data_IF_424031733067
#
_entry.id   IF_424031733067
#
_cell.length_a   1.000
_cell.length_b   1.000
_cell.length_c   1.000
_cell.angle_alpha   90.00
_cell.angle_beta   90.00
_cell.angle_gamma   90.00
#
_symmetry.space_group_name_H-M   'P 1'
#
loop_
_entity.id
_entity.type
_entity.pdbx_description
1 polymer ?
#
# COMPACT_ATOMS: atom_id res chain seq x y z
N UNK A 1 2.13 -18.54 8.49
CA UNK A 1 3.21 -17.15 9.02
C UNK A 1 2.47 -17.69 10.10
N UNK A 2 3.43 -16.91 11.53
CA UNK A 2 3.25 -16.96 13.05
C UNK A 2 3.03 -15.81 13.03
N UNK A 3 1.87 -15.45 14.28
CA UNK A 3 1.11 -14.72 14.80
C UNK A 3 2.15 -14.53 16.55
N UNK A 4 1.60 -13.19 17.04
CA UNK A 4 1.86 -13.26 18.24
C UNK A 4 1.75 -13.93 19.23
N UNK A 5 0.31 -14.86 18.93
CA UNK A 5 0.48 -16.40 20.17
C UNK A 5 1.02 -17.48 19.68
N UNK A 6 1.69 -17.64 18.77
CA UNK A 6 3.15 -18.59 18.53
C UNK A 6 4.25 -17.51 18.97
N UNK A 7 4.02 -16.72 19.72
CA UNK A 7 5.68 -16.28 20.96
C UNK A 7 5.61 -17.13 22.08
N UNK A 8 4.41 -17.54 22.43
CA UNK A 8 4.18 -18.26 24.03
C UNK A 8 4.12 -17.00 24.63
N UNK A 9 4.38 -17.65 25.88
CA UNK A 9 4.54 -16.33 27.56
C UNK A 9 5.82 -15.17 27.59
N UNK A 10 4.70 -13.98 26.75
CA UNK A 10 5.59 -12.60 26.69
C UNK A 10 5.88 -11.87 27.89
N UNK A 11 5.57 -12.25 28.91
CA UNK A 11 4.96 -11.45 30.73
C UNK A 11 6.39 -11.36 30.37
N UNK A 12 6.84 -10.05 31.09
CA UNK A 12 8.35 -9.76 31.30
C UNK A 12 9.07 -9.55 30.14
N UNK A 13 9.02 -10.04 29.13
CA UNK A 13 9.85 -9.90 28.09
C UNK A 13 9.46 -8.29 27.32
N UNK A 14 11.10 -8.15 26.61
CA UNK A 14 11.06 -7.16 25.77
C UNK A 14 10.44 -7.12 24.77
N UNK A 15 9.73 -6.34 24.00
CA UNK A 15 9.07 -6.95 22.23
C UNK A 15 9.55 -5.93 21.54
N UNK A 16 9.91 -6.23 20.29
CA UNK A 16 10.77 -4.95 19.37
C UNK A 16 9.74 -5.25 18.20
N UNK A 17 8.63 -4.46 17.73
CA UNK A 17 8.09 -3.82 17.00
C UNK A 17 7.89 -3.14 15.86
N UNK A 18 7.94 -3.40 14.67
CA UNK A 18 8.30 -2.80 13.36
C UNK A 18 7.03 -2.45 12.92
N UNK A 19 6.54 -1.06 13.54
CA UNK A 19 5.25 -0.20 12.94
C UNK A 19 5.74 0.59 11.65
N UNK A 20 4.94 0.32 11.22
CA UNK A 20 5.09 1.30 9.84
C UNK A 20 4.39 3.02 10.35
N UNK A 21 5.03 4.17 10.44
CA UNK A 21 4.66 5.69 11.26
C UNK A 21 5.54 6.47 10.16
N UNK A 22 5.25 6.32 9.02
CA UNK A 22 5.54 7.17 8.03
C UNK A 22 4.49 8.04 7.35
N UNK A 23 4.23 9.08 8.53
CA UNK A 23 3.02 9.91 8.71
C UNK A 23 2.93 11.22 7.42
N UNK A 24 2.49 11.78 7.40
CA UNK A 24 2.66 12.99 6.22
C UNK A 24 2.62 13.75 7.20
N UNK A 25 3.69 15.42 7.40
CA UNK A 25 3.77 16.14 8.47
C UNK A 25 3.85 17.62 7.60
N UNK A 26 3.18 18.43 8.07
CA UNK A 26 3.53 19.86 7.62
C UNK A 26 4.16 20.32 9.22
N UNK A 27 5.11 20.22 9.10
CA UNK A 27 6.37 21.08 9.80
C UNK A 27 6.56 19.82 11.27
N UNK A 28 6.07 20.15 12.60
CA UNK A 28 5.86 19.32 13.39
C UNK A 28 4.03 18.62 13.26
N UNK A 29 3.69 19.09 12.58
CA UNK A 29 1.93 18.74 12.93
C UNK A 29 1.82 17.65 12.02
N UNK A 30 1.10 16.55 12.13
CA UNK A 30 0.71 15.09 11.63
C UNK A 30 -0.73 15.12 10.94
N UNK A 31 -0.37 15.49 9.54
CA UNK A 31 -2.09 15.45 9.01
C UNK A 31 -2.97 14.64 8.93
N UNK A 32 -2.39 13.12 8.68
CA UNK A 32 -2.89 11.53 8.34
C UNK A 32 -2.30 11.31 9.67
N UNK A 33 -3.04 11.12 10.89
CA UNK A 33 -2.51 10.02 11.78
C UNK A 33 -2.89 8.76 11.74
N UNK A 34 -3.27 7.75 10.16
CA UNK A 34 -4.23 6.41 9.98
C UNK A 34 -3.29 5.55 10.41
N UNK A 35 -1.84 5.44 9.99
CA UNK A 35 -0.66 5.14 9.97
C UNK A 35 -0.34 4.45 11.41
N UNK A 36 -0.18 6.09 12.53
CA UNK A 36 -0.46 5.77 13.72
C UNK A 36 -1.52 5.22 14.48
N UNK A 37 -2.58 4.98 14.44
CA UNK A 37 -3.85 4.78 14.89
C UNK A 37 -4.06 2.47 14.54
N UNK A 38 -3.21 2.54 13.59
CA UNK A 38 -3.38 0.97 12.65
C UNK A 38 -1.95 0.79 13.43
N UNK A 39 -1.20 1.13 14.02
CA UNK A 39 -0.26 0.39 14.99
C UNK A 39 -0.32 -0.29 16.39
N UNK A 40 -1.99 1.14 16.88
CA UNK A 40 -1.80 0.60 18.55
C UNK A 40 -2.91 -0.87 18.84
N UNK A 41 -3.55 -1.48 17.90
CA UNK A 41 -3.87 -2.71 17.97
C UNK A 41 -2.83 -3.75 18.47
N UNK A 42 -1.90 -3.78 17.69
CA UNK A 42 -0.57 -4.65 18.10
C UNK A 42 -0.11 -4.29 19.36
N UNK A 43 0.35 -3.04 19.39
CA UNK A 43 0.98 -2.60 20.61
C UNK A 43 0.51 -3.03 22.04
N UNK A 44 -0.90 -2.77 21.66
CA UNK A 44 -1.73 -2.55 22.94
C UNK A 44 -2.23 -4.58 23.10
N UNK A 45 -2.18 -5.24 21.98
CA UNK A 45 -1.93 -6.68 22.66
C UNK A 45 -0.57 -7.43 23.26
N UNK A 46 0.34 -6.71 22.88
CA UNK A 46 1.78 -7.33 23.79
C UNK A 46 1.91 -6.30 25.19
N UNK A 47 1.37 -5.01 25.36
CA UNK A 47 0.75 -4.89 26.64
C UNK A 47 0.06 -5.27 27.51
N UNK A 48 -0.79 -6.31 27.24
CA UNK A 48 -2.15 -6.72 27.62
C UNK A 48 -1.18 -8.20 27.82
N UNK A 49 -0.62 -8.91 26.88
CA UNK A 49 0.37 -9.66 27.38
C UNK A 49 1.46 -9.86 28.66
N UNK A 50 1.45 -8.72 28.98
CA UNK A 50 2.67 -8.36 30.09
C UNK A 50 4.06 -8.05 29.55
N UNK A 51 4.14 -7.91 28.11
CA UNK A 51 5.52 -6.88 27.38
C UNK A 51 5.67 -5.84 27.53
N UNK A 52 7.02 -5.35 27.70
CA UNK A 52 7.28 -3.84 27.12
C UNK A 52 7.99 -3.73 25.89
N UNK A 53 7.35 -2.76 25.25
CA UNK A 53 7.19 -2.83 24.32
C UNK A 53 8.28 -1.75 23.32
N UNK A 54 9.08 -1.96 22.65
CA UNK A 54 10.12 -1.23 21.99
C UNK A 54 9.70 -1.18 20.37
N UNK A 55 8.93 0.30 20.29
CA UNK A 55 8.39 0.55 18.81
C UNK A 55 9.80 1.23 17.70
N UNK A 56 10.29 0.40 17.11
CA UNK A 56 10.97 0.76 15.69
C UNK A 56 10.24 1.48 14.42
N UNK A 57 10.35 2.22 13.34
CA UNK A 57 10.05 2.58 12.92
C UNK A 57 11.05 3.70 11.94
N UNK A 58 10.41 4.00 10.21
CA UNK A 58 11.23 5.09 9.88
C UNK A 58 9.91 5.96 9.42
N UNK A 59 10.52 7.34 8.85
CA UNK A 59 10.00 8.18 8.25
C UNK A 59 10.63 8.90 7.39
N UNK A 60 10.26 9.36 6.19
CA UNK A 60 10.59 9.40 5.01
C UNK A 60 12.12 9.02 4.41
N UNK A 61 12.70 9.72 4.14
CA UNK A 61 14.39 9.74 3.53
C UNK A 61 15.12 10.35 4.00
N UNK A 62 15.63 10.28 5.19
CA UNK A 62 16.93 11.08 5.70
C UNK A 62 18.29 11.03 5.40
N UNK A 63 18.58 9.77 4.39
CA UNK A 63 19.68 9.82 3.79
C UNK A 63 20.60 8.87 4.51
N UNK A 64 20.38 8.32 5.43
CA UNK A 64 21.11 7.68 6.43
C UNK A 64 21.81 8.49 7.57
N UNK A 65 21.18 9.72 7.76
CA UNK A 65 21.95 10.15 9.18
C UNK A 65 20.71 11.05 9.66
N UNK A 66 20.92 11.76 10.74
CA UNK A 66 19.86 12.47 11.75
C UNK A 66 19.42 13.76 11.52
N UNK A 67 18.36 14.13 10.94
CA UNK A 67 17.79 15.34 10.19
C UNK A 67 16.53 15.38 11.09
N UNK A 68 16.07 17.04 12.08
CA UNK A 68 14.96 16.80 12.76
C UNK A 68 13.93 16.79 12.00
N UNK A 69 13.40 17.16 11.20
CA UNK A 69 12.56 17.36 9.55
C UNK A 69 11.87 15.48 10.11
N UNK A 70 12.89 14.98 9.65
CA UNK A 70 12.24 12.93 9.96
C UNK A 70 12.66 12.69 11.66
N UNK A 71 12.98 13.46 12.70
CA UNK A 71 12.58 12.82 13.90
C UNK A 71 10.48 11.75 14.11
N UNK A 72 10.90 10.98 14.50
CA UNK A 72 9.89 10.19 15.63
C UNK A 72 8.72 11.19 16.16
N UNK A 73 9.39 12.18 16.72
CA UNK A 73 9.00 12.65 18.09
C UNK A 73 7.77 13.27 17.83
N UNK A 74 6.85 13.53 16.90
CA UNK A 74 5.43 13.78 16.53
C UNK A 74 4.86 12.27 16.45
N UNK A 75 5.31 11.43 16.30
CA UNK A 75 4.28 9.82 16.08
C UNK A 75 4.92 9.46 17.42
N UNK A 76 5.52 9.32 18.17
CA UNK A 76 5.85 9.28 19.59
C UNK A 76 4.85 9.76 20.35
N UNK A 77 4.34 11.18 20.39
CA UNK A 77 3.65 12.29 20.91
C UNK A 77 2.00 11.41 20.51
N UNK A 78 1.74 11.17 19.44
CA UNK A 78 0.53 10.95 19.05
C UNK A 78 0.32 9.49 19.28
N UNK A 79 1.30 8.94 19.09
CA UNK A 79 1.25 7.24 20.30
C UNK A 79 0.71 6.91 21.55
N UNK A 80 1.35 8.24 22.25
CA UNK A 80 1.24 8.05 23.35
C UNK A 80 -0.13 8.53 23.65
N UNK A 81 -0.95 9.35 22.92
CA UNK A 81 -2.05 9.95 23.41
C UNK A 81 -3.46 8.80 23.02
N UNK A 82 -3.04 8.09 22.07
CA UNK A 82 -3.55 6.68 21.86
C UNK A 82 -3.87 5.90 22.49
N UNK A 83 -2.93 5.14 22.96
CA UNK A 83 -2.03 4.48 24.04
C UNK A 83 -3.14 4.66 25.33
N UNK A 84 -3.24 6.35 26.03
CA UNK A 84 -3.36 6.34 26.95
C UNK A 84 -2.47 6.34 28.11
N UNK A 85 -0.94 6.27 27.57
CA UNK A 85 -0.06 6.30 28.06
C UNK A 85 1.68 6.69 28.18
N UNK A 86 2.50 6.87 28.65
CA UNK A 86 3.69 7.44 28.01
C UNK A 86 4.09 6.66 27.15
N UNK A 87 5.00 6.95 25.77
CA UNK A 87 6.11 6.73 25.15
C UNK A 87 7.13 7.01 25.43
N UNK A 88 8.36 6.98 25.39
CA UNK A 88 9.50 7.47 26.00
C UNK A 88 10.45 7.18 24.69
N UNK A 89 10.70 8.32 23.72
CA UNK A 89 11.43 8.34 22.43
C UNK A 89 13.03 8.56 22.98
N UNK A 90 13.95 7.84 22.55
CA UNK A 90 15.14 7.52 22.51
C UNK A 90 15.84 8.97 21.35
N UNK A 91 16.97 9.13 22.08
CA UNK A 91 17.47 10.27 21.17
C UNK A 91 18.51 10.25 19.87
N UNK A 92 18.55 8.72 20.10
CA UNK A 92 18.97 8.07 18.60
C UNK A 92 18.58 6.18 18.32
N UNK A 93 19.11 5.78 17.58
CA UNK A 93 18.92 4.49 17.38
C UNK A 93 19.05 3.58 18.02
N UNK A 94 20.47 3.25 17.74
CA UNK A 94 21.05 2.29 18.25
C UNK A 94 22.22 2.76 19.23
N UNK A 95 22.56 3.98 19.48
CA UNK A 95 23.66 4.22 20.60
C UNK A 95 23.26 4.74 22.02
N UNK A 96 24.03 4.83 22.70
CA UNK A 96 23.80 5.12 24.04
C UNK A 96 22.61 5.79 25.06
N UNK A 97 21.99 6.33 24.22
CA UNK A 97 20.04 6.67 24.94
C UNK A 97 19.42 5.88 24.61
N UNK A 98 19.57 5.23 23.46
CA UNK A 98 18.50 3.86 22.85
C UNK A 98 18.68 2.75 24.03
N UNK A 99 19.79 2.55 24.34
CA UNK A 99 20.76 1.45 25.37
C UNK A 99 19.75 1.58 26.62
N UNK A 100 20.46 2.89 27.17
CA UNK A 100 19.90 3.35 28.46
C UNK A 100 17.97 3.70 28.51
N UNK A 101 17.05 3.98 27.40
CA UNK A 101 15.87 4.02 27.40
C UNK A 101 15.25 2.63 27.26
N UNK A 102 15.80 1.56 26.83
CA UNK A 102 15.77 0.13 26.35
C UNK A 102 16.08 -0.56 27.86
N UNK A 103 17.16 -0.21 28.66
CA UNK A 103 17.71 -0.77 30.27
C UNK A 103 16.37 -0.32 30.94
N UNK A 104 15.97 0.63 30.37
CA UNK A 104 15.15 0.95 32.02
C UNK A 104 14.14 1.11 31.63
N UNK A 105 13.52 0.18 30.56
CA UNK A 105 11.78 -0.23 29.91
C UNK A 105 11.48 -1.44 31.01
N UNK A 106 10.35 -1.10 31.80
CA UNK A 106 9.52 -2.00 32.14
C UNK A 106 8.02 -3.15 31.69
N UNK A 107 7.67 -4.07 31.91
CA UNK A 107 6.67 -4.59 31.57
C UNK A 107 5.62 -3.50 31.76
N UNK A 108 4.68 -3.73 30.70
CA UNK A 108 3.67 -3.12 30.52
C UNK A 108 4.06 -1.05 29.79
N UNK A 109 5.29 -0.77 30.10
CA UNK A 109 5.60 0.04 29.19
C UNK A 109 6.18 0.38 27.78
N UNK A 110 5.94 1.45 27.01
CA UNK A 110 6.27 1.63 25.78
C UNK A 110 7.52 2.62 25.68
N UNK A 111 8.50 1.92 24.65
CA UNK A 111 9.73 3.13 24.16
C UNK A 111 9.62 2.98 22.27
N UNK A 112 10.64 4.11 22.33
CA UNK A 112 10.46 4.04 20.43
C UNK A 112 11.85 4.54 20.11
N UNK A 113 12.32 3.75 19.34
CA UNK A 113 13.55 4.33 19.05
C UNK A 113 13.78 5.64 17.96
N UNK A 114 14.59 6.30 17.76
CA UNK A 114 14.70 7.00 16.53
C UNK A 114 14.43 6.42 15.21
N UNK A 115 14.04 7.40 14.10
CA UNK A 115 14.46 6.77 13.16
C UNK A 115 15.03 5.97 12.50
N UNK A 116 14.92 4.67 12.13
CA UNK A 116 15.76 3.67 11.66
C UNK A 116 16.45 4.04 10.65
N UNK A 117 16.01 5.11 9.69
CA UNK A 117 16.39 5.35 8.52
C UNK A 117 17.61 6.54 8.65
N UNK A 118 18.07 6.90 9.69
CA UNK A 118 19.37 7.90 10.03
C UNK A 118 20.41 6.69 9.89
N UNK A 119 20.38 5.45 10.21
CA UNK A 119 21.37 4.26 10.08
C UNK A 119 21.41 4.20 8.10
N UNK A 120 22.65 4.41 7.51
CA UNK A 120 22.57 3.70 6.17
C UNK A 120 22.24 2.53 6.22
N UNK A 121 22.62 1.71 7.05
CA UNK A 121 22.61 0.49 7.11
C UNK A 121 21.13 -0.42 7.17
N UNK A 122 20.25 0.49 7.42
CA UNK A 122 18.72 -0.10 7.00
C UNK A 122 18.30 -0.09 6.13
N UNK A 123 18.80 0.29 5.11
CA UNK A 123 18.09 0.42 3.46
C UNK A 123 19.54 0.06 2.24
N UNK A 124 20.83 -0.50 3.47
CA UNK A 124 21.71 -1.28 1.99
C UNK A 124 21.33 -2.34 1.54
N UNK A 125 21.96 -2.54 0.55
CA UNK A 125 22.01 -3.70 -0.41
C UNK A 125 22.99 -4.89 0.06
N UNK A 126 23.83 -4.73 0.75
CA UNK A 126 24.96 -5.40 1.14
C UNK A 126 24.28 -6.10 2.60
N UNK A 127 24.40 -7.33 2.44
CA UNK A 127 23.36 -8.10 3.40
C UNK A 127 24.12 -7.92 4.52
N UNK A 128 25.79 -8.20 4.84
CA UNK A 128 26.37 -7.59 5.81
C UNK A 128 26.30 -6.73 6.34
N UNK A 129 26.38 -5.56 6.19
CA UNK A 129 26.37 -3.91 6.89
C UNK A 129 24.20 -4.04 7.50
N UNK A 130 23.80 -4.87 6.62
CA UNK A 130 22.19 -5.21 7.39
C UNK A 130 22.52 -5.87 8.30
N UNK A 131 22.77 -6.94 8.29
CA UNK A 131 23.04 -8.23 9.41
C UNK A 131 23.31 -7.57 10.51
N UNK A 132 24.39 -6.23 10.56
CA UNK A 132 25.28 -5.38 11.94
C UNK A 132 24.34 -4.63 12.41
N UNK A 133 23.34 -3.92 11.96
CA UNK A 133 22.58 -3.47 12.29
C UNK A 133 21.35 -4.00 12.68
N UNK A 134 20.97 -5.16 12.38
CA UNK A 134 19.58 -6.05 12.88
C UNK A 134 20.43 -6.96 14.04
N UNK A 135 21.81 -7.09 14.65
CA UNK A 135 22.22 -7.43 15.74
C UNK A 135 22.05 -6.84 17.16
N UNK A 136 22.38 -5.33 16.66
CA UNK A 136 22.55 -3.80 17.09
C UNK A 136 20.97 -3.98 17.53
N UNK A 137 19.97 -3.95 16.89
CA UNK A 137 18.15 -4.24 16.84
C UNK A 137 17.63 -4.71 17.77
N UNK A 138 18.31 -5.84 17.51
CA UNK A 138 17.82 -8.00 17.96
C UNK A 138 18.27 -8.10 19.65
N UNK A 139 19.06 -7.05 20.00
CA UNK A 139 20.16 -7.07 21.53
C UNK A 139 19.42 -6.33 22.18
N UNK A 140 18.28 -5.63 21.64
CA UNK A 140 17.35 -4.76 22.70
C UNK A 140 16.20 -5.87 23.06
N UNK A 141 15.93 -7.27 22.77
CA UNK A 141 14.71 -7.51 23.07
C UNK A 141 14.79 -8.92 22.64
N UNK A 142 13.47 -9.93 23.32
CA UNK A 142 13.75 -11.21 23.17
C UNK A 142 12.68 -11.73 22.31
N UNK A 143 11.89 -10.61 21.93
CA UNK A 143 11.27 -11.19 19.96
C UNK A 143 10.74 -10.21 19.51
N UNK A 144 10.41 -10.36 17.94
CA UNK A 144 10.25 -9.37 17.34
C UNK A 144 8.74 -9.82 16.55
N UNK A 145 8.36 -8.92 16.34
CA UNK A 145 7.01 -8.46 15.68
C UNK A 145 6.85 -7.63 14.56
N UNK A 146 6.28 -7.69 13.60
CA UNK A 146 6.14 -7.49 12.19
C UNK A 146 4.95 -6.68 12.20
N UNK A 147 4.89 -5.77 11.95
CA UNK A 147 3.51 -5.14 11.60
C UNK A 147 3.64 -3.73 10.60
N UNK A 148 4.72 -3.57 10.28
CA UNK A 148 4.84 -2.58 9.04
C UNK A 148 4.26 -3.15 7.77
N UNK A 149 3.09 -3.36 6.88
CA UNK A 149 3.40 -3.87 5.77
C UNK A 149 3.52 -3.20 4.59
N UNK A 150 3.30 -2.55 4.79
CA UNK A 150 4.11 -1.13 4.05
C UNK A 150 5.25 -1.59 3.58
N UNK A 151 6.39 -2.18 4.21
CA UNK A 151 8.02 -2.22 4.40
C UNK A 151 8.58 -3.54 4.04
N UNK A 152 7.50 -4.29 3.87
CA UNK A 152 7.37 -5.89 4.30
C UNK A 152 8.13 -6.44 2.51
N UNK A 153 7.74 -5.70 1.47
CA UNK A 153 8.42 -5.93 0.37
C UNK A 153 9.75 -5.68 -0.16
N UNK A 154 10.87 -5.18 1.15
CA UNK A 154 11.91 -4.35 1.24
C UNK A 154 13.11 -5.13 2.05
N UNK A 155 14.03 -5.92 1.32
CA UNK A 155 15.37 -6.32 2.91
C UNK A 155 15.97 -5.56 3.12
N UNK A 156 15.12 -4.73 4.40
CA UNK A 156 15.78 -4.26 5.31
C UNK A 156 16.19 -4.68 6.66
N UNK A 157 17.14 -4.25 7.08
CA UNK A 157 17.53 -4.27 8.86
C UNK A 157 16.56 -4.33 9.46
N UNK A 158 15.58 -3.88 9.68
CA UNK A 158 14.78 -3.42 10.97
C UNK A 158 13.60 -4.65 10.83
N UNK A 159 12.93 -5.00 9.36
CA UNK A 159 11.75 -5.60 9.18
C UNK A 159 12.66 -7.11 8.71
N UNK A 160 13.30 -7.37 7.48
CA UNK A 160 13.94 -8.96 7.42
C UNK A 160 15.10 -9.32 8.06
N UNK A 161 16.11 -8.82 8.23
CA UNK A 161 17.31 -9.33 8.92
C UNK A 161 17.34 -9.48 10.64
N UNK A 162 16.55 -8.68 11.38
CA UNK A 162 16.11 -8.94 12.26
C UNK A 162 15.15 -10.02 13.31
N UNK A 163 14.37 -10.50 12.19
CA UNK A 163 13.17 -11.25 12.20
C UNK A 163 14.32 -12.68 12.41
N UNK A 164 15.36 -12.80 11.37
CA UNK A 164 16.14 -13.98 11.54
C UNK A 164 16.92 -14.29 13.11
N UNK A 165 17.00 -13.20 13.69
CA UNK A 165 17.59 -13.34 15.26
C UNK A 165 16.70 -13.53 16.29
N UNK A 166 15.72 -13.33 16.47
CA UNK A 166 14.92 -13.10 17.62
C UNK A 166 13.56 -14.53 16.89
N UNK A 167 13.16 -15.13 17.99
CA UNK A 167 11.38 -15.22 17.45
C UNK A 167 10.66 -14.35 17.02
N UNK A 168 10.15 -14.57 15.55
CA UNK A 168 9.49 -13.62 14.99
C UNK A 168 8.02 -14.04 14.35
N UNK A 169 6.90 -12.65 14.65
CA UNK A 169 5.30 -12.89 14.28
C UNK A 169 5.30 -12.12 13.67
N UNK A 170 3.99 -12.04 12.78
CA UNK A 170 3.43 -10.26 12.81
C UNK A 170 2.54 -10.39 13.23
N UNK A 171 2.45 -8.83 13.01
CA UNK A 171 1.77 -8.31 13.99
C UNK A 171 0.28 -8.31 13.66
N UNK A 172 -1.23 -7.70 14.39
CA UNK A 172 -2.23 -8.02 13.95
C UNK A 172 -2.94 -6.79 12.68
N UNK A 173 -2.25 -5.68 12.38
CA UNK A 173 -1.88 -5.59 11.66
C UNK A 173 -1.40 -6.02 10.11
N UNK A 174 -0.47 -6.58 10.04
CA UNK A 174 0.16 -7.74 8.85
C UNK A 174 -0.65 -9.08 8.23
N UNK A 175 -0.97 -9.49 9.64
CA UNK A 175 -1.99 -10.76 10.04
C UNK A 175 -3.23 -10.21 8.83
N UNK A 176 -3.98 -9.36 9.47
CA UNK A 176 -5.07 -8.26 8.53
C UNK A 176 -4.72 -8.49 6.92
N UNK A 177 -3.40 -7.86 6.55
CA UNK A 177 -3.47 -7.23 5.05
C UNK A 177 -3.11 -8.60 4.35
N UNK A 178 -1.77 -9.49 5.24
CA UNK A 178 -1.94 -10.65 4.43
C UNK A 178 -3.32 -12.04 4.02
N UNK A 179 -4.07 -12.06 5.36
CA UNK A 179 -5.16 -12.41 4.92
C UNK A 179 -5.88 -12.13 3.82
N UNK A 180 -6.50 -10.65 3.88
CA UNK A 180 -7.34 -10.04 2.93
C UNK A 180 -6.75 -10.10 1.59
N UNK A 181 -5.71 -9.82 1.49
CA UNK A 181 -4.76 -9.71 0.23
C UNK A 181 -4.79 -11.73 -0.66
N UNK A 182 -4.48 -12.12 0.46
CA UNK A 182 -4.78 -13.91 -0.01
C UNK A 182 -5.68 -14.26 -0.43
N UNK A 183 -6.74 -14.32 0.22
CA UNK A 183 -8.18 -13.64 -0.03
C UNK A 183 -8.78 -13.94 -1.56
N UNK A 184 -7.95 -12.51 -2.05
CA UNK A 184 -8.18 -11.89 -3.44
C UNK A 184 -7.05 -12.49 -3.90
N UNK A 185 -6.19 -12.83 -3.64
CA UNK A 185 -5.32 -12.95 -5.09
C UNK A 185 -4.88 -14.91 -4.85
N UNK A 186 -4.80 -15.49 -4.06
CA UNK A 186 -4.63 -17.22 -3.94
C UNK A 186 -5.76 -18.06 -4.77
N UNK A 187 -7.08 -17.81 -3.86
CA UNK A 187 -8.11 -18.36 -4.42
C UNK A 187 -9.29 -17.81 -4.70
N UNK A 188 -9.20 -16.75 -5.31
CA UNK A 188 -10.67 -15.63 -5.13
C UNK A 188 -11.93 -16.79 -5.50
N UNK A 189 -12.86 -16.00 -4.72
CA UNK A 189 -14.28 -16.44 -5.36
C UNK A 189 -14.86 -16.10 -6.42
N UNK A 190 -14.96 -16.33 -7.75
CA UNK A 190 -15.28 -15.92 -8.63
C UNK A 190 -16.39 -15.62 -9.11
N UNK A 191 -17.09 -14.34 -10.04
CA UNK A 191 -16.56 -14.22 -10.70
C UNK A 191 -15.29 -12.52 -10.24
N UNK A 192 -14.09 -12.65 -10.72
CA UNK A 192 -12.69 -12.30 -9.83
C UNK A 192 -12.97 -10.71 -10.89
N UNK A 193 -13.02 -9.58 -10.29
CA UNK A 193 -12.70 -8.38 -11.54
C UNK A 193 -11.95 -7.74 -10.52
N UNK A 194 -10.85 -7.32 -10.75
CA UNK A 194 -9.67 -6.44 -10.40
C UNK A 194 -9.71 -4.96 -11.92
N UNK A 195 -9.48 -3.68 -11.08
CA UNK A 195 -10.09 -2.38 -11.35
C UNK A 195 -8.60 -1.67 -11.58
N UNK A 196 -7.80 -1.53 -12.67
CA UNK A 196 -6.42 -1.25 -12.46
C UNK A 196 -6.50 0.19 -13.36
N UNK A 197 -6.24 1.36 -12.50
CA UNK A 197 -5.81 2.53 -13.20
C UNK A 197 -4.11 3.31 -12.77
N UNK A 198 -4.08 4.11 -12.87
CA UNK A 198 -3.07 4.72 -12.71
C UNK A 198 -1.95 5.56 -13.85
N UNK A 199 -1.32 6.19 -14.63
CA UNK A 199 -0.92 7.43 -15.21
C UNK A 199 0.10 6.22 -15.98
N UNK A 200 0.79 5.14 -15.96
CA UNK A 200 1.78 4.30 -16.69
C UNK A 200 1.55 3.28 -16.69
N UNK A 201 1.22 2.47 -17.53
CA UNK A 201 1.11 0.76 -18.22
C UNK A 201 2.64 0.24 -17.72
N UNK A 202 3.32 0.77 -17.79
CA UNK A 202 4.85 0.44 -17.71
C UNK A 202 5.43 -0.15 -15.53
N UNK A 203 4.40 0.62 -15.05
CA UNK A 203 4.32 0.41 -13.32
C UNK A 203 3.49 -0.53 -13.04
N UNK A 204 2.54 -1.19 -14.06
CA UNK A 204 1.40 -2.21 -13.73
C UNK A 204 2.22 -3.71 -14.11
N UNK A 205 3.45 -3.94 -15.05
CA UNK A 205 3.59 -4.53 -15.82
C UNK A 205 3.57 -5.78 -15.00
N UNK A 206 3.82 -6.21 -13.97
CA UNK A 206 3.96 -7.42 -12.92
C UNK A 206 2.59 -7.85 -12.77
N UNK A 207 2.08 -6.90 -12.42
CA UNK A 207 0.85 -6.92 -11.65
C UNK A 207 -0.86 -7.64 -12.93
N UNK A 208 -0.35 -6.73 -14.17
CA UNK A 208 -1.38 -7.48 -15.43
C UNK A 208 -1.03 -8.70 -15.55
N UNK A 209 0.57 -8.83 -15.82
CA UNK A 209 1.35 -10.24 -16.12
C UNK A 209 0.53 -11.16 -15.75
N UNK A 210 0.70 -11.40 -14.35
CA UNK A 210 0.01 -12.27 -13.37
C UNK A 210 -1.32 -11.97 -13.24
N UNK A 211 -2.08 -11.27 -13.37
CA UNK A 211 -3.66 -10.84 -13.36
C UNK A 211 -4.31 -11.80 -14.53
N UNK A 212 -4.06 -11.59 -15.71
CA UNK A 212 -4.05 -12.47 -17.18
C UNK A 212 -4.20 -14.11 -16.65
N UNK A 213 -3.75 -14.21 -15.80
CA UNK A 213 -3.66 -15.94 -15.59
C UNK A 213 -4.35 -16.27 -14.37
N UNK A 214 -5.26 -15.08 -13.48
CA UNK A 214 -6.19 -15.28 -12.35
C UNK A 214 -7.76 -14.94 -12.45
N UNK A 215 -7.49 -13.40 -13.12
CA UNK A 215 -8.49 -12.72 -12.70
C UNK A 215 -9.56 -13.04 -14.03
N UNK A 216 -11.01 -13.25 -13.99
CA UNK A 216 -11.95 -13.43 -14.92
C UNK A 216 -12.18 -11.89 -15.69
N UNK A 217 -11.94 -10.73 -15.32
CA UNK A 217 -12.08 -9.65 -15.75
C UNK A 217 -11.04 -8.47 -15.25
N UNK A 218 -10.69 -8.04 -16.09
CA UNK A 218 -9.42 -6.71 -15.83
C UNK A 218 -10.35 -5.48 -16.45
N UNK A 219 -10.41 -4.24 -15.73
CA UNK A 219 -11.17 -3.40 -15.92
C UNK A 219 -9.41 -2.38 -15.93
N UNK A 220 -9.28 -1.42 -17.06
CA UNK A 220 -8.56 -0.50 -17.44
C UNK A 220 -8.89 0.91 -17.52
N UNK A 221 -8.68 1.61 -16.51
CA UNK A 221 -8.62 3.50 -16.27
C UNK A 221 -7.33 4.09 -16.08
N UNK A 222 -7.69 5.25 -15.94
CA UNK A 222 -6.82 6.24 -16.04
C UNK A 222 -5.82 6.33 -16.88
N UNK A 223 -4.26 7.06 -16.91
CA UNK A 223 -3.75 7.55 -18.13
C UNK A 223 -3.35 6.54 -19.34
N UNK A 224 -3.04 5.08 -18.08
CA UNK A 224 -2.58 4.21 -18.90
C UNK A 224 -3.69 3.44 -20.37
N UNK A 225 -4.67 3.90 -19.65
CA UNK A 225 -5.72 3.51 -20.68
C UNK A 225 -5.28 3.65 -22.61
N UNK A 226 -4.57 4.92 -22.60
CA UNK A 226 -4.08 5.64 -23.99
C UNK A 226 -3.27 4.69 -24.28
N UNK A 227 -2.23 4.06 -24.05
CA UNK A 227 -1.21 3.14 -24.59
C UNK A 227 -2.21 2.02 -24.66
N UNK A 228 -3.27 1.35 -23.86
CA UNK A 228 -4.11 0.29 -24.71
C UNK A 228 -4.97 0.49 -26.04
N UNK A 229 -5.63 1.46 -25.80
CA UNK A 229 -6.34 2.39 -27.36
C UNK A 229 -5.45 2.44 -28.58
N UNK A 230 -3.84 2.79 -28.00
CA UNK A 230 -2.92 3.12 -29.16
C UNK A 230 -2.96 1.47 -29.77
N UNK A 231 -2.89 0.52 -28.99
CA UNK A 231 -2.31 -0.95 -29.39
C UNK A 231 -3.51 -1.27 -30.23
N UNK A 232 -4.64 -0.85 -30.38
CA UNK A 232 -5.64 -1.01 -30.86
C UNK A 232 -6.33 -0.56 -32.33
N UNK A 233 -4.94 0.81 -32.19
CA UNK A 233 -4.71 1.29 -33.36
C UNK A 233 -5.93 2.41 -33.33
N UNK A 234 -6.38 2.96 -32.37
CA UNK A 234 -6.73 3.92 -32.22
C UNK A 234 -5.66 5.48 -31.84
N UNK A 235 -5.98 6.50 -32.21
CA UNK A 235 -5.67 7.62 -32.18
C UNK A 235 -6.10 8.39 -30.22
N UNK A 236 -5.03 9.00 -29.54
CA UNK A 236 -5.02 8.99 -28.53
C UNK A 236 -4.85 10.72 -28.37
N UNK A 237 -4.83 11.69 -29.27
CA UNK A 237 -4.58 12.62 -29.35
C UNK A 237 -3.45 13.68 -28.35
N UNK A 238 -3.69 14.56 -27.65
CA UNK A 238 -2.37 14.61 -26.36
C UNK A 238 -2.41 13.71 -25.36
N UNK A 239 -3.16 12.70 -25.14
CA UNK A 239 -2.93 11.86 -24.36
C UNK A 239 -1.74 11.28 -23.44
N UNK A 240 -1.97 11.03 -22.31
CA UNK A 240 -0.40 10.26 -21.98
C UNK A 240 -0.35 9.25 -23.03
N UNK A 241 1.08 8.77 -23.33
CA UNK A 241 0.97 7.52 -24.29
C UNK A 241 2.86 7.20 -23.85
N UNK A 242 2.84 5.87 -23.36
CA UNK A 242 4.07 4.96 -23.20
C UNK A 242 4.06 4.19 -24.94
N UNK A 243 4.96 4.71 -25.90
CA UNK A 243 4.87 4.49 -27.27
C UNK A 243 5.92 2.75 -27.00
N UNK A 244 6.68 2.92 -26.41
CA UNK A 244 8.08 1.54 -26.17
C UNK A 244 6.95 0.37 -25.48
N UNK A 245 5.65 0.63 -25.20
CA UNK A 245 4.57 -0.27 -24.20
C UNK A 245 3.99 -0.39 -25.59
N UNK A 246 3.89 -0.35 -26.33
CA UNK A 246 2.53 -0.42 -27.53
C UNK A 246 2.41 -2.17 -27.57
N UNK A 247 3.50 -2.71 -27.96
CA UNK A 247 3.94 -4.09 -28.23
C UNK A 247 3.99 -4.85 -26.87
N UNK A 248 4.44 -4.58 -25.63
CA UNK A 248 3.90 -4.89 -24.45
C UNK A 248 2.26 -5.40 -24.50
N UNK A 249 1.57 -4.08 -24.70
CA UNK A 249 0.36 -4.00 -24.43
C UNK A 249 -0.66 -4.99 -25.47
N UNK A 250 -0.59 -5.17 -27.03
CA UNK A 250 -0.44 -6.04 -27.90
C UNK A 250 -0.63 -7.36 -27.27
N UNK A 251 0.37 -7.52 -26.69
CA UNK A 251 0.82 -9.07 -26.16
C UNK A 251 -0.20 -9.53 -25.07
N UNK A 252 -0.30 -8.77 -24.02
CA UNK A 252 -1.28 -8.79 -23.14
C UNK A 252 -2.73 -9.14 -23.41
N UNK A 253 -3.42 -7.92 -24.71
CA UNK A 253 -4.36 -8.29 -25.37
C UNK A 253 -4.97 -9.85 -25.78
N UNK A 254 -3.80 -10.33 -26.39
CA UNK A 254 -3.78 -11.25 -26.99
C UNK A 254 -3.46 -12.63 -25.86
N UNK A 255 -3.01 -12.71 -24.95
CA UNK A 255 -2.79 -13.14 -23.88
C UNK A 255 -4.06 -13.46 -22.89
N UNK A 256 -5.21 -12.23 -22.76
CA UNK A 256 -6.23 -12.31 -21.97
C UNK A 256 -6.87 -13.28 -23.04
N UNK A 257 -7.26 -13.11 -24.31
CA UNK A 257 -8.21 -13.26 -25.57
C UNK A 257 -7.91 -14.97 -25.30
N UNK A 258 -6.02 -15.17 -25.56
CA UNK A 258 -6.04 -16.90 -25.42
C UNK A 258 -6.28 -17.23 -23.71
N UNK A 259 -6.53 -17.10 -22.69
CA UNK A 259 -6.36 -17.50 -20.98
C UNK A 259 -8.13 -17.42 -21.02
N UNK A 260 -8.68 -16.62 -21.83
CA UNK A 260 -10.69 -16.19 -21.26
C UNK A 260 -10.83 -15.31 -20.33
N UNK A 261 -9.50 -13.97 -20.42
CA UNK A 261 -9.49 -13.16 -19.87
C UNK A 261 -10.42 -11.57 -20.16
N UNK A 262 -11.38 -11.41 -19.87
CA UNK A 262 -12.00 -10.11 -20.53
C UNK A 262 -10.84 -8.78 -19.69
N UNK A 263 -10.56 -8.52 -21.19
CA UNK A 263 -10.22 -6.77 -20.53
C UNK A 263 -11.19 -5.68 -20.94
N UNK A 264 -11.36 -5.52 -20.56
CA UNK A 264 -12.53 -4.24 -20.28
C UNK A 264 -11.60 -2.81 -20.30
N UNK A 265 -11.85 -2.24 -21.46
CA UNK A 265 -11.26 -0.54 -21.93
C UNK A 265 -12.51 0.45 -21.68
N UNK A 266 -12.34 1.96 -21.53
CA UNK A 266 -13.58 2.53 -21.38
C UNK A 266 -13.62 2.38 -23.51
N UNK A 267 -15.10 2.88 -23.24
CA UNK A 267 -15.76 3.02 -24.52
C UNK A 267 -16.41 4.47 -25.12
N UNK A 268 -16.34 5.20 -23.96
CA UNK A 268 -15.90 7.02 -24.07
C UNK A 268 -14.47 7.60 -22.79
N UNK A 269 -13.98 9.07 -22.80
CA UNK A 269 -13.13 9.66 -22.26
C UNK A 269 -13.97 11.01 -22.17
N UNK A 270 -13.73 11.12 -20.79
CA UNK A 270 -13.53 12.69 -20.51
C UNK A 270 -11.94 13.07 -21.19
N UNK A 271 -12.39 14.31 -22.03
CA UNK A 271 -10.70 14.88 -22.89
C UNK A 271 -10.84 16.34 -22.69
N UNK A 272 -9.95 16.53 -22.08
CA UNK A 272 -9.93 18.36 -21.73
C UNK A 272 -8.70 18.50 -22.56
N UNK A 273 -8.87 20.38 -23.06
CA UNK A 273 -8.13 20.97 -23.48
C UNK A 273 -6.66 20.96 -23.16
N UNK A 274 -6.53 21.32 -22.11
CA UNK A 274 -5.19 21.23 -21.04
C UNK A 274 -5.56 20.43 -20.08
N UNK A 275 -4.20 19.97 -19.09
CA UNK A 275 -4.15 19.55 -17.75
C UNK A 275 -4.48 20.75 -16.78
N UNK A 276 -5.24 20.80 -16.46
CA UNK A 276 -6.42 22.07 -15.80
C UNK A 276 -7.39 22.01 -14.91
N UNK A 277 -7.29 21.95 -13.61
CA UNK A 277 -9.22 21.80 -12.79
C UNK A 277 -10.29 22.59 -13.98
N UNK A 278 -10.09 23.83 -14.12
CA UNK A 278 -10.81 24.27 -15.11
C UNK A 278 -10.80 24.47 -16.28
N UNK A 279 -9.95 23.34 -17.31
CA UNK A 279 -9.73 23.30 -18.10
C UNK A 279 -11.38 22.98 -19.38
N UNK A 280 -11.37 23.64 -20.31
CA UNK A 280 -12.73 23.10 -21.31
C UNK A 280 -12.45 21.44 -21.45
N UNK A 281 -13.28 21.04 -21.60
CA UNK A 281 -13.57 19.47 -21.72
C UNK A 281 -14.94 19.34 -21.87
N UNK A 282 -14.81 18.04 -22.31
CA UNK A 282 -16.00 17.23 -22.92
C UNK A 282 -15.53 15.98 -23.06
N UNK A 283 -16.67 14.98 -23.45
CA UNK A 283 -17.25 13.36 -23.68
C UNK A 283 -16.92 13.00 -24.93
N UNK A 284 -15.75 12.24 -25.47
CA UNK A 284 -15.75 11.80 -27.09
C UNK A 284 -15.75 10.10 -26.40
N UNK A 285 -16.42 9.80 -27.99
CA UNK A 285 -15.64 8.13 -28.27
C UNK A 285 -14.17 7.89 -28.06
N UNK A 286 -14.15 6.24 -27.43
CA UNK A 286 -12.50 6.38 -27.26
C UNK A 286 -11.82 6.06 -28.36
N UNK A 287 -11.74 5.81 -29.76
CA UNK A 287 -11.95 5.78 -30.66
C UNK A 287 -11.48 7.25 -31.70
N UNK A 288 -12.04 8.15 -31.08
CA UNK A 288 -12.02 9.61 -32.19
C UNK A 288 -12.12 10.56 -30.72
N UNK A 289 -10.69 10.29 -30.16
CA UNK A 289 -10.04 11.51 -29.69
C UNK A 289 -9.54 12.89 -30.38
N UNK A 290 -9.82 13.89 -30.04
CA UNK A 290 -9.05 14.62 -31.33
C UNK A 290 -8.26 15.16 -30.97
N UNK A 291 -7.07 15.85 -31.85
CA UNK A 291 -5.78 16.16 -31.86
C UNK A 291 -5.54 17.63 -31.28
N UNK A 292 -4.47 17.35 -30.05
CA UNK A 292 -4.25 18.81 -29.43
C UNK A 292 -5.51 18.47 -27.64
N UNK A 293 -6.61 17.52 -27.76
CA UNK A 293 -7.19 16.80 -26.48
C UNK A 293 -6.35 15.83 -25.78
N UNK A 294 -6.12 16.10 -24.49
CA UNK A 294 -6.08 15.01 -23.49
C UNK A 294 -7.19 14.43 -22.99
N UNK A 295 -7.26 12.60 -22.62
CA UNK A 295 -7.79 11.97 -22.14
C UNK A 295 -7.55 12.39 -19.95
N UNK A 296 -8.67 12.75 -19.31
CA UNK A 296 -8.36 12.68 -17.63
C UNK A 296 -9.13 12.00 -17.17
N UNK A 297 -10.19 11.59 -17.27
CA UNK A 297 -11.27 10.29 -16.84
C UNK A 297 -11.94 9.62 -17.85
N UNK A 298 -11.97 8.55 -17.63
CA UNK A 298 -13.34 7.47 -18.30
C UNK A 298 -14.38 8.66 -18.38
N UNK A 299 -15.04 8.36 -19.62
CA UNK A 299 -16.65 8.63 -19.95
C UNK A 299 -17.69 8.15 -18.65
N UNK A 300 -18.76 9.17 -18.69
CA UNK A 300 -19.82 8.32 -18.17
C UNK A 300 -20.14 6.66 -18.62
N UNK A 301 -20.86 6.36 -20.21
CA UNK A 301 -20.75 5.46 -20.61
C UNK A 301 -19.59 4.33 -20.10
N UNK A 302 -18.66 3.93 -20.00
CA UNK A 302 -17.15 3.59 -19.84
C UNK A 302 -17.53 3.17 -18.23
N UNK A 303 -18.03 4.61 -17.14
CA UNK A 303 -18.30 4.37 -15.83
C UNK A 303 -19.47 3.36 -15.57
N UNK A 304 -20.46 3.60 -16.25
CA UNK A 304 -21.50 2.69 -16.07
C UNK A 304 -21.56 0.67 -16.61
N UNK A 305 -20.63 1.09 -17.65
CA UNK A 305 -20.28 -0.20 -18.04
C UNK A 305 -19.03 -0.81 -17.48
N UNK A 306 -18.43 0.08 -16.54
CA UNK A 306 -17.32 -0.51 -15.01
C UNK A 306 -18.04 -1.07 -13.66
N UNK A 307 -18.95 -0.45 -13.69
CA UNK A 307 -19.82 -0.56 -12.61
C UNK A 307 -20.85 -2.09 -12.83
N UNK A 308 -21.43 -2.09 -14.02
CA UNK A 308 -22.18 -3.07 -14.47
C UNK A 308 -21.31 -4.49 -13.97
N UNK A 309 -20.00 -4.61 -14.93
CA UNK A 309 -18.78 -5.42 -14.58
C UNK A 309 -18.38 -5.27 -13.48
N UNK A 310 -18.59 -4.66 -12.23
CA UNK A 310 -17.97 -4.99 -10.87
C UNK A 310 -19.40 -5.69 -10.07
N UNK A 311 -20.56 -5.43 -10.29
CA UNK A 311 -21.72 -5.00 -9.79
C UNK A 311 -21.62 -7.21 -9.18
N UNK A 312 -21.34 -7.90 -9.81
CA UNK A 312 -21.90 -9.51 -10.02
C UNK A 312 -20.94 -10.36 -9.59
N UNK A 313 -19.60 -9.04 -9.51
CA UNK A 313 -18.18 -9.89 -8.95
C UNK A 313 -17.88 -10.22 -7.44
N UNK A 314 -17.83 -11.20 -7.47
CA UNK A 314 -17.86 -12.02 -5.51
C UNK A 314 -16.30 -11.64 -5.07
N UNK A 315 -15.33 -11.27 -5.62
CA UNK A 315 -13.90 -10.95 -5.45
C UNK A 315 -13.14 -9.62 -6.80
N UNK A 316 -13.15 -8.72 -5.60
CA UNK A 316 -13.05 -7.26 -6.83
C UNK A 316 -11.71 -6.71 -5.75
N UNK A 317 -10.85 -6.02 -6.43
CA UNK A 317 -9.79 -5.62 -6.19
C UNK A 317 -9.95 -4.37 -7.40
N UNK A 318 -9.19 -3.46 -6.48
CA UNK A 318 -8.91 -1.85 -6.73
C UNK A 318 -7.91 -1.61 -6.55
N UNK A 319 -6.74 -0.73 -7.85
CA UNK A 319 -5.25 -0.07 -7.61
C UNK A 319 -5.47 0.55 -8.60
N UNK A 320 -5.66 1.91 -8.21
CA UNK A 320 -5.07 2.93 -8.51
C UNK A 320 -6.10 3.97 -9.49
N UNK A 321 -6.37 5.40 -9.68
CA UNK A 321 -7.77 6.39 -9.87
C UNK A 321 -7.91 6.02 -11.83
N UNK A 322 -9.07 6.03 -11.75
CA UNK A 322 -9.61 5.94 -12.93
C UNK A 322 -9.22 7.13 -13.63
N UNK A 323 -9.06 8.04 -13.24
CA UNK A 323 -9.16 9.96 -14.00
C UNK A 323 -8.48 10.55 -12.70
N UNK A 324 -7.64 11.66 -13.44
CA UNK A 324 -7.46 12.79 -12.40
C UNK A 324 -8.89 13.46 -11.09
N UNK A 325 -8.59 12.35 -10.56
CA UNK A 325 -9.87 12.60 -9.73
C UNK A 325 -9.52 14.02 -8.16
N UNK A 326 -8.51 14.55 -8.37
CA UNK A 326 -8.41 15.34 -7.61
C UNK A 326 -8.91 16.93 -8.38
N UNK A 327 -9.42 16.67 -9.40
CA UNK A 327 -10.57 17.70 -10.29
C UNK A 327 -11.79 17.43 -10.19
N UNK A 328 -12.61 18.47 -9.82
CA UNK A 328 -13.84 17.60 -9.84
C UNK A 328 -14.67 17.23 -11.20
N UNK A 329 -14.46 17.97 -12.57
CA UNK A 329 -14.35 17.94 -13.83
C UNK A 329 -14.06 15.89 -14.12
N UNK A 330 -13.21 15.20 -13.31
CA UNK A 330 -12.70 14.55 -13.72
C UNK A 330 -12.83 13.09 -12.57
N UNK A 331 -13.36 13.49 -11.87
CA UNK A 331 -13.57 12.47 -10.80
C UNK A 331 -14.65 11.48 -11.12
N UNK A 332 -15.48 11.83 -11.77
CA UNK A 332 -16.76 11.18 -12.43
C UNK A 332 -16.24 9.20 -12.54
N UNK A 333 -15.88 9.09 -13.23
CA UNK A 333 -15.02 7.66 -13.50
C UNK A 333 -14.78 6.88 -12.00
N UNK A 334 -13.95 7.51 -11.14
CA UNK A 334 -13.60 6.85 -9.90
C UNK A 334 -14.52 6.97 -8.89
N UNK A 335 -15.44 7.94 -9.01
CA UNK A 335 -16.52 7.87 -7.80
C UNK A 335 -17.43 6.53 -8.69
N UNK A 336 -17.68 6.12 -9.86
CA UNK A 336 -18.36 5.04 -10.05
C UNK A 336 -17.83 3.84 -10.03
N UNK A 337 -16.48 3.47 -10.00
CA UNK A 337 -15.80 2.55 -9.28
C UNK A 337 -15.63 2.40 -8.08
N UNK A 338 -15.63 3.26 -7.25
CA UNK A 338 -16.26 3.28 -5.82
C UNK A 338 -17.62 3.10 -5.34
N UNK A 339 -17.96 3.54 -6.15
CA UNK A 339 -19.97 3.45 -5.32
C UNK A 339 -19.65 1.98 -6.16
N UNK A 340 -19.44 1.23 -7.27
CA UNK A 340 -19.95 -0.34 -7.45
C UNK A 340 -19.87 -1.04 -6.39
N UNK A 341 -18.42 -0.53 -6.13
CA UNK A 341 -17.48 -1.65 -5.51
C UNK A 341 -18.39 -2.09 -3.59
N UNK A 342 -18.67 -0.78 -3.28
CA UNK A 342 -19.88 -0.48 -2.09
C UNK A 342 -20.91 -1.17 -2.21
N UNK A 343 -21.74 -1.11 -3.47
CA UNK A 343 -23.23 -1.90 -4.11
C UNK A 343 -22.71 -3.18 -4.42
N UNK A 344 -21.75 -3.47 -4.24
CA UNK A 344 -21.75 -4.90 -4.81
C UNK A 344 -21.63 -5.62 -3.80
N UNK A 345 -22.30 -6.92 -3.70
CA UNK A 345 -22.40 -8.12 -2.42
C UNK A 345 -20.83 -9.02 -2.24
N UNK A 346 -19.59 -8.70 -3.10
CA UNK A 346 -18.67 -9.59 -3.32
C UNK A 346 -17.56 -8.62 -2.19
N UNK A 347 -16.62 -9.68 -2.04
CA UNK A 347 -15.22 -9.68 -0.89
C UNK A 347 -14.54 -8.22 -1.60
N UNK A 348 -14.29 -7.11 -1.26
CA UNK A 348 -13.91 -5.79 -1.78
C UNK A 348 -12.35 -5.60 -0.84
N UNK A 349 -11.54 -4.80 -2.03
CA UNK A 349 -9.93 -4.73 -1.73
C UNK A 349 -9.99 -3.37 -2.25
N UNK A 350 -9.67 -2.28 -1.47
CA UNK A 350 -8.77 -1.20 -2.14
C UNK A 350 -7.34 -1.32 -1.90
N UNK A 351 -6.32 -1.02 -2.81
CA UNK A 351 -5.08 -1.23 -2.72
C UNK A 351 -4.38 0.08 -3.21
N UNK A 352 -3.20 0.61 -2.39
CA UNK A 352 -2.65 1.52 -3.20
C UNK A 352 -3.16 2.82 -2.45
N UNK A 353 -1.94 4.13 -1.99
CA UNK A 353 -2.18 4.87 -1.64
C UNK A 353 -3.02 6.12 -1.89
N UNK A 354 -3.37 6.28 -3.80
CA UNK A 354 -4.03 6.79 -4.41
C UNK A 354 -5.18 6.70 -4.15
N UNK A 355 -5.54 5.31 -4.26
CA UNK A 355 -7.02 4.56 -4.58
C UNK A 355 -7.56 4.68 -2.76
N UNK A 356 -7.05 4.61 -2.13
CA UNK A 356 -7.10 4.86 -0.53
C UNK A 356 -7.27 6.40 -0.04
N UNK A 357 -6.59 7.56 -0.41
CA UNK A 357 -6.72 8.69 -0.74
C UNK A 357 -7.98 9.31 -1.40
N UNK A 358 -8.66 8.91 -2.58
CA UNK A 358 -9.51 8.73 -3.45
C UNK A 358 -10.97 8.47 -2.61
N UNK A 359 -11.07 7.32 -1.89
CA UNK A 359 -11.82 6.96 -1.20
C UNK A 359 -12.38 8.25 0.31
N UNK A 360 -11.20 8.37 0.22
CA UNK A 360 -11.34 9.25 1.71
C UNK A 360 -12.00 10.93 1.12
N UNK A 361 -11.52 11.23 -0.06
CA UNK A 361 -11.78 12.88 -0.37
C UNK A 361 -12.51 13.07 -1.40
N UNK A 362 -13.29 11.63 -1.76
CA UNK A 362 -14.79 11.58 -2.21
C UNK A 362 -15.95 11.60 -1.43
N UNK A 363 -15.34 11.65 0.17
CA UNK A 363 -16.78 11.38 1.13
C UNK A 363 -17.00 9.90 1.03
N UNK A 364 -16.53 8.66 0.69
CA UNK A 364 -16.72 7.31 0.75
C UNK A 364 -16.42 6.76 2.40
N UNK A 365 -17.47 5.78 2.71
CA UNK A 365 -17.20 5.15 3.89
C UNK A 365 -16.43 4.23 3.45
N UNK A 366 -15.21 4.22 4.36
CA UNK A 366 -14.30 3.15 4.25
C UNK A 366 -14.92 1.87 5.06
N UNK A 367 -15.63 1.88 5.74
CA UNK A 367 -16.72 0.74 5.86
C UNK A 367 -17.40 0.14 4.92
N UNK A 368 -17.38 0.41 4.09
CA UNK A 368 -18.23 0.05 2.73
C UNK A 368 -17.63 -0.84 1.82
N UNK A 369 -16.12 -1.02 2.60
CA UNK A 369 -15.25 -1.75 1.22
C UNK A 369 -14.66 -2.99 2.83
N UNK A 370 -14.47 -4.28 2.20
CA UNK A 370 -14.15 -5.15 3.02
C UNK A 370 -12.97 -5.04 3.18
N UNK A 371 -11.76 -4.65 2.80
CA UNK A 371 -10.39 -4.03 3.34
C UNK A 371 -10.12 -3.10 2.33
N UNK A 372 -9.46 -1.70 2.88
CA UNK A 372 -8.80 -1.17 2.39
C UNK A 372 -7.05 -1.20 2.96
N UNK A 373 -6.24 -1.35 2.13
CA UNK A 373 -4.83 -1.76 2.17
C UNK A 373 -4.06 -0.69 2.42
N UNK A 374 -3.13 -0.54 3.51
CA UNK A 374 -2.12 0.31 3.75
C UNK A 374 -0.73 0.59 2.90
N UNK A 375 -0.71 -0.96 2.61
CA UNK A 375 0.71 -1.66 2.02
C UNK A 375 1.16 -0.81 0.71
N UNK A 376 0.41 0.70 0.12
CA UNK A 376 0.89 0.47 -1.37
C UNK A 376 1.81 0.01 -2.10
N UNK A 377 3.23 -0.13 -2.27
CA UNK A 377 4.15 -0.87 -2.70
C UNK A 377 4.21 -2.49 -2.69
N UNK A 378 3.99 -2.97 -1.03
CA UNK A 378 3.55 -4.09 -0.60
C UNK A 378 2.82 -4.64 -1.60
N UNK A 379 1.27 -4.35 -1.13
CA UNK A 379 -0.16 -4.62 -1.50
C UNK A 379 0.11 -4.92 -3.07
N UNK A 380 0.63 -4.10 -4.14
CA UNK A 380 1.29 -3.93 -5.92
C UNK A 380 2.01 -4.98 -5.93
N UNK A 381 3.09 -5.51 -5.23
CA UNK A 381 3.93 -6.65 -5.49
C UNK A 381 3.69 -7.80 -5.56
N UNK A 382 2.37 -7.97 -3.86
CA UNK A 382 1.83 -9.21 -4.06
C UNK A 382 0.51 -9.34 -5.18
N UNK A 383 -0.09 -8.82 -5.51
CA UNK A 383 -0.68 -8.85 -6.67
C UNK A 383 0.25 -9.36 -7.91
N UNK A 384 1.16 -8.78 -8.04
CA UNK A 384 2.32 -9.45 -9.04
C UNK A 384 2.71 -10.90 -8.94
N UNK A 385 3.02 -11.59 -7.76
CA UNK A 385 2.50 -12.73 -7.28
C UNK A 385 3.93 -13.05 -6.94
N UNK A 386 4.77 -12.12 -6.41
CA UNK A 386 5.94 -12.03 -5.88
C UNK A 386 6.26 -12.53 -4.22
N UNK A 387 7.03 -13.20 -3.79
CA UNK A 387 6.72 -13.36 -2.55
C UNK A 387 7.88 -11.92 -1.70
N UNK A 388 7.47 -11.63 -0.59
CA UNK A 388 7.40 -10.56 -0.20
C UNK A 388 8.78 -10.97 0.91
N UNK A 389 10.01 -10.48 1.19
CA UNK A 389 11.23 -10.73 2.01
C UNK A 389 10.34 -10.98 3.32
N UNK A 390 9.66 -9.98 3.93
CA UNK A 390 9.18 -9.34 5.18
C UNK A 390 8.51 -10.56 5.51
N UNK A 391 7.68 -11.37 4.24
CA UNK A 391 6.51 -12.02 5.33
C UNK A 391 7.01 -13.40 4.94
N UNK A 392 8.26 -14.10 4.21
CA UNK A 392 9.15 -14.82 3.87
C UNK A 392 9.51 -15.44 5.61
N UNK A 393 10.37 -14.75 5.82
CA UNK A 393 10.79 -14.55 6.90
C UNK A 393 10.09 -15.03 8.15
N UNK A 394 8.86 -14.73 8.08
CA UNK A 394 7.51 -15.14 9.52
C UNK A 394 7.38 -17.05 8.76
N UNK A 395 7.11 -16.99 8.21
CA UNK A 395 7.18 -18.39 7.97
C UNK A 395 7.53 -19.29 8.94
N UNK A 396 6.77 -20.82 8.97
CA UNK A 396 7.21 -21.73 9.51
C UNK A 396 8.94 -22.48 9.13
#
# INVERSE_FOLDING_TARGET
MKTIAGLGDLTGKKVLVRSDLNVPLDGTTITDDGRVRASVPTIQALLDAGAAVIVTAHLGRPGGEPKPEYSLAPAAARLAELLGRPVTLAEDLVGDSAKATVAALESGQVAMLENVRYDKRETSKVDEERQELAKELAAFADAFVSDGFGVVHRKQASVYDVAQLLPAAAGTLVEKEVVSLSRATTDPERPYAVVLGGSKVSDKLGVIGNLLTKADRLLIGGGMVFTFLKAKGYDVGSSLLEEDQIDTVKGYLETAEANGVEIVLPTDIEVAAAFAADAEHKTVAADVIPEGWMGLDIGPESAALFAFKIADAKTIVWNGPMGVFEFEAFEGGTRAVAQAMIDADGFSVVGGGDSAAAVRRLGYDEAGFSHISTGGGASLELLEGKVLPGLAVLED
#
